data_IF_191664612819
#
_entry.id   IF_191664612819
#
_cell.length_a   1.000
_cell.length_b   1.000
_cell.length_c   1.000
_cell.angle_alpha   90.00
_cell.angle_beta   90.00
_cell.angle_gamma   90.00
#
_symmetry.space_group_name_H-M   'P 1'
#
loop_
_entity.id
_entity.type
_entity.pdbx_description
1 polymer ?
#
# COMPACT_ATOMS: atom_id res chain seq x y z
N UNK A 1 -20.54 -15.92 -15.35
CA UNK A 1 -19.88 -14.61 -16.43
C UNK A 1 -18.98 -15.14 -17.20
N UNK A 2 -18.35 -15.71 -18.13
CA UNK A 2 -17.09 -15.76 -18.91
C UNK A 2 -16.89 -15.03 -19.34
N UNK A 3 -15.96 -13.76 -19.23
CA UNK A 3 -15.71 -12.66 -19.62
C UNK A 3 -14.53 -12.88 -21.73
N UNK A 4 -14.48 -12.66 -22.24
CA UNK A 4 -14.03 -12.85 -23.39
C UNK A 4 -12.34 -12.77 -23.76
N UNK A 5 -12.09 -12.38 -22.00
CA UNK A 5 -10.64 -12.24 -21.61
C UNK A 5 -9.74 -13.32 -20.75
N UNK A 6 -10.98 -14.10 -20.31
CA UNK A 6 -10.67 -15.05 -18.76
C UNK A 6 -10.34 -14.15 -17.71
N UNK A 7 -10.68 -12.69 -17.69
CA UNK A 7 -9.95 -12.41 -16.30
C UNK A 7 -11.85 -12.19 -15.54
N UNK A 8 -11.95 -12.45 -14.15
CA UNK A 8 -12.93 -12.22 -13.92
C UNK A 8 -13.19 -10.35 -13.11
N UNK A 9 -14.12 -9.94 -13.47
CA UNK A 9 -14.54 -8.45 -13.08
C UNK A 9 -14.14 -8.00 -12.09
N UNK A 10 -14.03 -8.94 -10.50
CA UNK A 10 -13.09 -8.49 -9.46
C UNK A 10 -11.69 -8.50 -9.81
N UNK A 11 -10.75 -8.90 -10.52
CA UNK A 11 -9.39 -8.79 -10.93
C UNK A 11 -9.41 -7.77 -11.45
N UNK A 12 -10.35 -7.51 -12.35
CA UNK A 12 -10.48 -6.06 -13.03
C UNK A 12 -10.63 -5.25 -12.50
N UNK A 13 -11.17 -4.91 -11.49
CA UNK A 13 -11.71 -3.94 -10.59
C UNK A 13 -10.49 -3.43 -9.91
N UNK A 14 -10.08 -4.63 -9.17
CA UNK A 14 -9.30 -4.54 -8.04
C UNK A 14 -7.86 -4.16 -8.55
N UNK A 15 -7.39 -4.59 -10.25
CA UNK A 15 -6.55 -4.01 -10.64
C UNK A 15 -6.49 -2.74 -10.85
N UNK A 16 -7.69 -2.06 -10.95
CA UNK A 16 -7.94 -0.85 -11.31
C UNK A 16 -7.34 0.29 -10.06
N UNK A 17 -8.09 -0.59 -9.49
CA UNK A 17 -8.04 0.33 -7.86
C UNK A 17 -6.50 0.39 -7.14
N UNK A 18 -5.68 -0.67 -7.69
CA UNK A 18 -4.29 -0.99 -7.00
C UNK A 18 -3.99 -0.14 -8.07
N UNK A 19 -4.06 -0.22 -9.22
CA UNK A 19 -3.18 1.02 -9.89
C UNK A 19 -3.18 2.09 -9.77
N UNK A 20 -4.29 2.83 -9.35
CA UNK A 20 -4.59 4.12 -8.77
C UNK A 20 -3.77 4.13 -7.56
N UNK A 21 -3.64 3.53 -6.97
CA UNK A 21 -3.15 3.42 -5.10
C UNK A 21 -1.52 3.56 -5.36
N UNK A 22 -1.14 2.46 -6.31
CA UNK A 22 0.22 2.43 -6.68
C UNK A 22 1.15 3.53 -7.35
N UNK A 23 0.46 4.46 -8.34
CA UNK A 23 0.56 5.83 -8.81
C UNK A 23 0.61 6.81 -7.94
N UNK A 24 -0.58 7.02 -7.12
CA UNK A 24 -0.53 8.04 -5.81
C UNK A 24 0.76 7.85 -5.15
N UNK A 25 0.78 7.00 -4.77
CA UNK A 25 2.02 6.49 -3.45
C UNK A 25 3.48 6.50 -4.00
N UNK A 26 3.35 5.95 -5.33
CA UNK A 26 5.45 6.08 -5.59
C UNK A 26 5.19 7.35 -6.52
N UNK A 27 4.34 8.34 -6.44
CA UNK A 27 4.48 9.82 -7.04
C UNK A 27 5.14 10.53 -5.47
N UNK A 28 4.62 10.34 -4.34
CA UNK A 28 4.99 10.89 -3.03
C UNK A 28 6.34 10.06 -2.49
N UNK A 29 6.26 9.36 -2.53
CA UNK A 29 7.49 8.15 -2.20
C UNK A 29 9.02 9.17 -2.37
N UNK A 30 9.64 9.42 -3.32
CA UNK A 30 10.80 10.52 -3.83
C UNK A 30 10.72 11.79 -3.32
N UNK A 31 9.18 12.30 -3.19
CA UNK A 31 9.23 13.45 -2.66
C UNK A 31 9.42 13.66 -1.07
N UNK A 32 9.06 12.88 -0.25
CA UNK A 32 9.12 12.82 1.08
C UNK A 32 10.76 12.46 1.32
N UNK A 33 11.57 12.30 1.37
CA UNK A 33 12.93 12.03 1.42
C UNK A 33 13.47 13.27 1.15
N UNK A 34 13.39 13.94 -0.56
CA UNK A 34 13.80 15.13 -0.85
C UNK A 34 13.46 16.53 0.09
N UNK A 35 12.25 15.99 0.60
CA UNK A 35 11.36 17.71 1.41
C UNK A 35 12.67 17.26 2.50
N UNK A 36 12.29 16.60 3.49
CA UNK A 36 13.21 16.13 4.81
C UNK A 36 14.86 16.70 4.71
N UNK A 37 15.20 16.27 3.66
CA UNK A 37 16.79 16.59 3.29
C UNK A 37 16.88 18.06 3.07
N UNK A 38 15.87 18.52 2.08
CA UNK A 38 16.25 19.79 1.21
C UNK A 38 15.69 20.91 2.15
N UNK A 39 14.52 20.55 1.94
CA UNK A 39 13.78 21.70 3.07
C UNK A 39 13.99 21.75 4.76
N UNK A 40 13.66 21.17 5.44
CA UNK A 40 13.88 20.95 6.43
C UNK A 40 15.26 20.55 7.45
N UNK A 41 16.10 19.99 6.40
CA UNK A 41 17.42 20.22 6.71
C UNK A 41 17.93 18.62 7.50
N UNK A 42 16.79 17.74 7.50
CA UNK A 42 17.20 16.50 8.37
C UNK A 42 18.15 15.81 7.79
N UNK A 43 19.17 14.89 8.82
CA UNK A 43 19.99 14.33 8.77
C UNK A 43 19.42 13.01 7.49
N UNK A 44 20.25 12.54 6.69
CA UNK A 44 20.14 11.47 6.41
C UNK A 44 19.38 9.78 6.91
N UNK A 45 20.73 10.00 7.73
CA UNK A 45 20.25 9.17 9.50
C UNK A 45 18.94 8.60 9.49
N UNK A 46 17.95 10.29 9.59
CA UNK A 46 17.05 9.95 10.21
C UNK A 46 15.87 9.91 9.11
N UNK A 47 16.36 10.25 8.10
CA UNK A 47 15.26 9.45 6.67
C UNK A 47 15.32 8.20 6.30
N UNK A 48 16.55 7.37 6.63
CA UNK A 48 17.15 5.74 6.57
C UNK A 48 16.13 5.44 7.55
N UNK A 49 16.04 6.09 9.03
CA UNK A 49 15.19 5.61 10.34
C UNK A 49 13.58 5.47 9.58
N UNK A 50 13.45 6.81 9.23
CA UNK A 50 11.92 6.67 9.02
C UNK A 50 11.31 5.88 7.79
N UNK A 51 12.25 5.39 6.48
CA UNK A 51 12.16 4.51 5.82
C UNK A 51 12.01 3.12 6.20
N UNK A 52 12.99 2.83 7.38
CA UNK A 52 13.23 1.56 7.73
C UNK A 52 11.90 0.91 8.86
N UNK A 53 11.33 1.80 9.84
CA UNK A 53 10.25 1.82 10.40
C UNK A 53 9.11 1.82 9.83
N UNK A 54 8.86 2.33 8.63
CA UNK A 54 7.68 2.75 7.89
C UNK A 54 7.83 1.03 6.90
N UNK A 55 8.75 0.67 6.13
CA UNK A 55 8.95 -0.45 5.89
C UNK A 55 8.63 -1.91 6.42
N UNK A 56 9.22 -1.33 7.87
CA UNK A 56 9.16 -3.32 9.09
C UNK A 56 7.56 -3.01 9.11
N UNK A 57 7.04 -1.67 9.50
CA UNK A 57 5.89 -1.86 9.99
C UNK A 57 5.28 -2.44 9.13
N UNK A 58 5.22 -2.00 6.99
CA UNK A 58 4.44 -2.09 6.73
C UNK A 58 4.55 -3.92 5.96
N UNK A 59 5.58 -4.09 6.53
CA UNK A 59 6.09 -5.79 5.96
C UNK A 59 5.24 -6.80 7.05
N UNK A 60 5.29 -6.20 8.28
CA UNK A 60 4.50 -7.40 9.29
C UNK A 60 3.15 -6.76 9.09
N UNK A 61 2.34 -5.88 8.86
CA UNK A 61 1.47 -5.82 8.88
C UNK A 61 0.71 -6.80 7.65
N UNK A 62 1.66 -6.47 6.29
CA UNK A 62 1.55 -7.61 5.53
C UNK A 62 1.12 -8.91 5.50
N UNK A 63 2.34 -9.60 6.54
CA UNK A 63 1.94 -10.61 7.27
C UNK A 63 0.94 -11.52 8.08
N UNK A 64 0.54 -10.35 9.36
CA UNK A 64 -0.72 -10.16 9.91
C UNK A 64 -1.39 -10.40 9.18
N UNK A 65 -2.02 -9.39 8.83
CA UNK A 65 -2.97 -9.42 7.93
C UNK A 65 -3.61 -10.72 6.84
N UNK A 66 -2.34 -11.11 6.25
CA UNK A 66 -2.39 -12.11 5.07
C UNK A 66 -2.42 -13.11 5.74
N UNK A 67 -2.06 -13.78 6.86
CA UNK A 67 -2.55 -14.24 7.36
C UNK A 67 -3.90 -15.00 7.97
N UNK A 68 -4.28 -13.51 8.97
CA UNK A 68 -5.60 -13.60 9.55
C UNK A 68 -6.85 -13.45 8.25
N UNK A 69 -6.88 -12.91 7.03
CA UNK A 69 -7.31 -12.62 6.02
C UNK A 69 -7.71 -14.52 5.58
N UNK A 70 -6.52 -15.26 5.63
CA UNK A 70 -6.63 -16.71 4.93
C UNK A 70 -7.23 -17.67 5.74
N UNK A 71 -7.03 -16.95 7.44
CA UNK A 71 -7.60 -18.03 8.25
C UNK A 71 -9.15 -18.06 8.69
N UNK A 72 -9.85 -16.81 8.05
CA UNK A 72 -11.10 -16.49 8.38
C UNK A 72 -11.75 -16.48 6.57
N UNK A 73 -11.07 -16.57 5.49
CA UNK A 73 -11.47 -17.22 4.36
C UNK A 73 -12.59 -15.60 3.77
N UNK A 74 -11.91 -14.43 4.59
CA UNK A 74 -12.69 -13.76 4.18
C UNK A 74 -12.16 -12.37 4.01
N UNK A 75 -11.46 -12.39 2.37
CA UNK A 75 -10.35 -11.37 1.68
C UNK A 75 -11.03 -10.59 1.37
N UNK A 76 -12.46 -10.12 1.15
CA UNK A 76 -13.49 -8.68 0.83
C UNK A 76 -12.96 -7.84 1.59
N UNK A 77 -13.16 -8.29 3.13
CA UNK A 77 -13.52 -6.99 4.28
C UNK A 77 -11.89 -6.51 4.29
N UNK A 78 -10.72 -7.74 4.54
CA UNK A 78 -9.21 -7.17 4.60
C UNK A 78 -9.40 -6.15 3.62
N UNK A 79 -9.24 -6.45 2.10
CA UNK A 79 -8.89 -5.72 1.19
C UNK A 79 -9.77 -4.21 1.48
N UNK A 80 -11.20 -3.79 1.76
CA UNK A 80 -12.24 -2.83 1.65
C UNK A 80 -11.44 -1.87 2.96
N UNK A 81 -11.08 -2.43 4.08
CA UNK A 81 -10.52 -1.67 5.27
C UNK A 81 -9.33 -1.08 4.95
N UNK A 82 -8.10 -1.88 4.10
CA UNK A 82 -7.09 -1.63 3.87
C UNK A 82 -7.26 -0.46 2.89
N UNK A 83 -7.65 -0.59 1.92
CA UNK A 83 -8.00 0.70 1.13
C UNK A 83 -8.24 1.56 1.54
N UNK A 84 -9.48 1.12 2.36
CA UNK A 84 -9.96 2.97 3.04
C UNK A 84 -9.22 3.71 3.93
N UNK A 85 -7.94 2.23 4.81
CA UNK A 85 -7.02 3.61 5.17
C UNK A 85 -6.51 4.68 4.75
N UNK A 86 -6.25 3.73 3.44
CA UNK A 86 -4.70 4.54 2.78
C UNK A 86 -5.87 5.47 2.29
N UNK A 87 -7.15 5.90 1.66
CA UNK A 87 -7.86 6.99 1.54
C UNK A 87 -7.75 7.88 2.14
N UNK A 88 -7.62 7.99 3.97
CA UNK A 88 -7.29 8.54 4.52
C UNK A 88 -6.52 9.42 5.16
N UNK A 89 -5.19 8.98 4.77
CA UNK A 89 -3.42 9.18 5.04
C UNK A 89 -3.19 9.84 3.99
#
# INVERSE_FOLDING_TARGET
MKNRWGISKNVFVLGLVSFFNDVASEMIYPIVPIFLTSVLGAPVAIVGLIEGIAESTASILKVISGYLSDKWLKRKSFVTVGYSVSAFS
#
